data_IF_999873975740
#
_entry.id   IF_999873975740
#
_cell.length_a   1.000
_cell.length_b   1.000
_cell.length_c   1.000
_cell.angle_alpha   90.00
_cell.angle_beta   90.00
_cell.angle_gamma   90.00
#
_symmetry.space_group_name_H-M   'P 1'
#
loop_
_entity.id
_entity.type
_entity.pdbx_description
1 polymer ?
#
# COMPACT_ATOMS: atom_id res chain seq x y z
N UNK A 1 -1.22 -3.67 -4.81
CA UNK A 1 -0.88 -5.05 -5.21
C UNK A 1 -1.96 -5.63 -5.88
N UNK A 2 -3.47 -5.30 -5.64
CA UNK A 2 -4.66 -6.03 -6.55
C UNK A 2 -4.53 -5.68 -7.76
N UNK A 3 -4.33 -4.44 -8.32
CA UNK A 3 -4.64 -4.28 -9.50
C UNK A 3 -3.48 -5.01 -10.29
N UNK A 4 -2.46 -5.34 -10.08
CA UNK A 4 -1.00 -6.15 -10.84
C UNK A 4 -1.32 -7.71 -10.34
N UNK A 5 -2.25 -8.09 -9.66
CA UNK A 5 -2.53 -9.48 -9.21
C UNK A 5 -3.96 -9.60 -10.45
N UNK A 6 -4.32 -8.50 -10.86
CA UNK A 6 -5.30 -8.67 -11.34
C UNK A 6 -4.57 -8.82 -13.19
N UNK A 7 -3.82 -8.16 -13.25
CA UNK A 7 -2.83 -8.20 -14.69
C UNK A 7 -2.34 -9.59 -14.63
N UNK A 8 -1.71 -10.06 -13.67
CA UNK A 8 -1.37 -11.69 -13.88
C UNK A 8 -2.56 -12.52 -14.06
N UNK A 9 -3.98 -12.20 -13.62
CA UNK A 9 -4.81 -12.95 -13.87
C UNK A 9 -4.80 -12.68 -15.47
N UNK A 10 -4.90 -11.85 -16.19
CA UNK A 10 -5.23 -11.33 -17.37
C UNK A 10 -4.19 -11.78 -18.19
N UNK A 11 -2.76 -11.71 -18.13
CA UNK A 11 -1.86 -12.18 -18.73
C UNK A 11 -1.84 -13.83 -18.89
N UNK A 12 -1.95 -14.45 -17.95
CA UNK A 12 -2.07 -15.77 -17.59
C UNK A 12 -3.37 -16.36 -18.59
N UNK A 13 -4.65 -15.74 -18.64
CA UNK A 13 -5.86 -16.23 -19.32
C UNK A 13 -5.41 -15.58 -20.95
N UNK A 14 -5.09 -14.76 -21.49
CA UNK A 14 -4.35 -14.33 -22.70
C UNK A 14 -2.99 -14.99 -23.40
N UNK A 15 -2.42 -15.92 -22.77
CA UNK A 15 -1.07 -17.33 -22.62
C UNK A 15 0.35 -15.69 -23.06
N UNK A 16 -0.21 -14.58 -22.16
CA UNK A 16 1.64 -13.73 -21.99
C UNK A 16 2.05 -14.06 -20.93
N UNK A 17 2.99 -12.98 -21.04
CA UNK A 17 4.45 -13.74 -19.71
C UNK A 17 4.01 -12.61 -18.58
N UNK A 18 3.69 -13.57 -17.64
CA UNK A 18 3.17 -12.24 -16.57
C UNK A 18 4.52 -12.19 -15.41
N UNK A 19 5.37 -12.36 -15.95
CA UNK A 19 6.90 -12.44 -14.81
C UNK A 19 6.98 -10.59 -14.43
N UNK A 20 7.10 -10.03 -15.56
CA UNK A 20 7.07 -8.77 -15.28
C UNK A 20 5.88 -8.24 -14.45
N UNK A 21 5.11 -8.65 -14.42
CA UNK A 21 3.60 -8.26 -13.64
C UNK A 21 4.25 -8.72 -11.98
N UNK A 22 4.55 -10.03 -11.94
CA UNK A 22 5.29 -10.22 -10.82
C UNK A 22 6.23 -9.55 -10.02
N UNK A 23 7.24 -9.36 -10.99
CA UNK A 23 8.50 -8.71 -10.14
C UNK A 23 8.07 -7.03 -9.84
N UNK A 24 7.30 -6.29 -10.65
CA UNK A 24 6.80 -4.80 -10.37
C UNK A 24 5.75 -5.58 -9.00
N UNK A 25 5.04 -5.91 -8.87
CA UNK A 25 4.18 -6.26 -7.89
C UNK A 25 4.99 -6.54 -6.22
N UNK A 26 5.98 -7.51 -6.51
CA UNK A 26 7.15 -7.87 -5.90
C UNK A 26 8.14 -6.32 -4.94
N UNK A 27 8.40 -5.38 -5.91
CA UNK A 27 8.93 -3.94 -6.16
C UNK A 27 8.48 -3.36 -4.88
N UNK A 28 6.65 -3.29 -5.98
CA UNK A 28 5.47 -2.18 -4.94
C UNK A 28 5.63 -2.51 -3.66
N UNK A 29 4.62 -4.31 -3.47
CA UNK A 29 4.91 -4.29 -1.96
C UNK A 29 5.98 -4.22 -0.73
N UNK A 30 7.27 -4.06 -1.45
CA UNK A 30 8.30 -3.90 -0.71
C UNK A 30 8.91 -2.45 -0.43
N UNK A 31 8.38 -1.64 -1.57
CA UNK A 31 7.95 0.12 -1.21
C UNK A 31 7.19 0.43 -0.27
N UNK A 32 6.12 -0.66 0.26
CA UNK A 32 5.08 0.19 0.89
C UNK A 32 5.08 0.06 2.50
N UNK A 33 6.87 -0.70 2.97
CA UNK A 33 7.07 -0.28 4.04
C UNK A 33 7.45 0.94 4.12
N UNK A 34 8.23 1.63 3.54
CA UNK A 34 8.84 3.14 3.88
C UNK A 34 7.58 3.66 4.16
N UNK A 35 5.69 3.64 3.36
CA UNK A 35 4.91 4.57 4.16
C UNK A 35 4.58 4.54 5.50
N UNK A 36 4.53 3.43 6.01
CA UNK A 36 4.79 3.21 7.61
C UNK A 36 5.21 4.29 8.50
N UNK A 37 4.52 4.95 9.13
CA UNK A 37 4.81 5.88 10.55
C UNK A 37 4.77 5.02 11.44
N UNK A 38 6.08 4.93 12.09
CA UNK A 38 5.93 4.12 13.44
C UNK A 38 5.79 4.94 14.86
N UNK A 39 6.32 6.34 14.50
CA UNK A 39 5.78 7.35 15.51
C UNK A 39 4.60 7.91 15.58
N UNK A 40 3.54 7.88 15.03
CA UNK A 40 1.95 7.98 14.68
C UNK A 40 0.98 6.94 14.52
N UNK A 41 1.84 5.78 14.41
CA UNK A 41 1.43 4.68 14.40
C UNK A 41 0.50 4.28 12.81
N UNK A 42 0.44 5.40 12.13
CA UNK A 42 -0.25 5.68 10.76
C UNK A 42 0.51 5.46 9.67
N UNK A 43 0.28 5.75 8.48
CA UNK A 43 0.74 6.14 7.10
C UNK A 43 1.77 7.70 7.07
N UNK A 44 2.83 7.61 6.43
CA UNK A 44 2.98 8.95 5.93
C UNK A 44 2.33 9.09 4.38
N UNK A 45 1.26 10.33 4.18
CA UNK A 45 0.70 10.68 3.30
C UNK A 45 1.71 10.98 2.30
N UNK A 46 3.33 11.65 2.35
CA UNK A 46 3.70 11.99 1.18
C UNK A 46 5.35 11.17 1.90
N UNK A 47 6.21 10.58 1.09
CA UNK A 47 7.49 10.38 1.76
C UNK A 47 8.10 11.36 0.92
N UNK A 48 9.50 11.65 1.32
CA UNK A 48 10.64 12.50 0.50
C UNK A 48 10.44 14.08 -0.15
N UNK A 49 9.38 14.29 0.69
CA UNK A 49 8.75 16.02 0.31
C UNK A 49 9.93 16.70 1.17
N UNK A 50 9.51 18.28 0.15
CA UNK A 50 10.90 19.34 0.38
C UNK A 50 11.03 19.35 1.98
N UNK A 51 10.52 19.85 2.64
CA UNK A 51 10.03 19.54 4.30
C UNK A 51 10.47 17.94 5.20
N UNK A 52 10.52 16.98 4.12
CA UNK A 52 10.24 15.63 4.83
C UNK A 52 9.00 14.56 4.63
N UNK A 53 9.18 13.57 5.05
CA UNK A 53 7.97 12.41 5.26
C UNK A 53 6.58 13.64 6.05
N UNK A 54 5.60 13.75 5.00
CA UNK A 54 4.34 14.31 6.35
C UNK A 54 3.64 13.27 6.66
N UNK A 55 3.89 13.16 7.99
CA UNK A 55 3.26 12.19 8.71
C UNK A 55 1.79 12.57 9.59
N UNK A 56 0.73 13.68 8.93
CA UNK A 56 -0.25 14.29 8.94
C UNK A 56 -1.33 13.23 8.84
N UNK A 57 -2.03 12.90 9.96
CA UNK A 57 -3.46 11.81 9.65
C UNK A 57 -4.25 12.23 9.05
N UNK A 58 -4.62 11.87 8.26
CA UNK A 58 -6.25 12.07 7.17
C UNK A 58 -6.73 10.71 6.77
N UNK A 59 -8.55 10.95 6.68
CA UNK A 59 -9.40 9.72 5.81
C UNK A 59 -8.83 8.80 5.05
N UNK A 60 -7.95 9.78 4.18
CA UNK A 60 -7.47 8.59 2.95
C UNK A 60 -6.46 7.51 3.24
N UNK A 61 -6.19 7.78 4.13
CA UNK A 61 -5.07 6.63 4.44
C UNK A 61 -5.97 4.91 4.83
N UNK A 62 -7.27 5.34 4.72
CA UNK A 62 -8.31 3.80 5.00
C UNK A 62 -8.59 3.26 3.40
N UNK A 63 -7.70 4.01 2.04
CA UNK A 63 -7.72 3.82 0.69
C UNK A 63 -6.21 2.29 0.89
N UNK A 64 -5.39 2.83 1.48
CA UNK A 64 -4.51 2.16 1.41
C UNK A 64 -4.62 0.41 2.04
N UNK A 65 -5.75 0.26 3.30
CA UNK A 65 -6.42 -0.94 3.64
C UNK A 65 -7.60 -1.43 2.42
N UNK A 66 -8.09 -0.60 2.07
CA UNK A 66 -9.18 -1.50 0.94
C UNK A 66 -8.78 -1.66 0.16
N UNK A 67 -7.88 -2.19 -0.25
CA UNK A 67 -7.29 -2.59 -1.72
C UNK A 67 -7.49 -3.68 -1.32
N UNK A 68 -8.20 -4.95 -2.35
CA UNK A 68 -7.44 -6.10 -2.62
C UNK A 68 -6.11 -6.84 -2.48
N UNK A 69 -5.58 -6.98 -1.74
CA UNK A 69 -3.98 -7.98 -1.33
C UNK A 69 -3.38 -6.37 -0.93
N UNK A 70 -3.77 -6.20 0.00
CA UNK A 70 -3.10 -4.70 0.86
C UNK A 70 -1.54 -4.87 1.10
N UNK A 71 -0.77 -4.05 0.84
CA UNK A 71 0.63 -3.97 0.95
C UNK A 71 0.84 -3.97 2.53
N UNK A 72 -0.10 -3.57 3.58
CA UNK A 72 0.53 -3.75 4.57
C UNK A 72 0.13 -4.99 5.55
N UNK A 73 0.72 -4.83 6.69
CA UNK A 73 0.69 -6.19 7.29
C UNK A 73 -0.92 -6.08 8.25
N UNK A 74 -0.95 -6.92 8.19
CA UNK A 74 -2.91 -7.06 8.79
C UNK A 74 -2.74 -6.38 10.37
N UNK A 75 -1.40 -6.15 11.38
CA UNK A 75 -1.39 -5.07 12.08
C UNK A 75 -1.73 -3.69 12.13
N UNK A 76 -0.59 -3.07 11.04
CA UNK A 76 -0.87 -1.78 10.59
C UNK A 76 -2.27 -1.82 10.01
N UNK A 77 -2.50 -2.76 8.83
CA UNK A 77 -4.00 -2.28 8.30
C UNK A 77 -5.18 -1.62 9.63
N UNK A 78 -4.86 -2.92 10.46
CA UNK A 78 -6.08 -2.53 11.92
C UNK A 78 -5.46 -1.22 12.87
N UNK A 79 -4.65 -0.97 12.54
CA UNK A 79 -4.04 0.32 13.22
C UNK A 79 -4.49 1.60 12.15
N UNK A 80 -4.48 1.61 11.38
CA UNK A 80 -5.10 2.79 10.25
C UNK A 80 -6.31 2.70 10.32
N UNK A 81 -7.02 1.66 10.14
CA UNK A 81 -8.65 1.75 10.48
C UNK A 81 -8.79 2.44 11.75
N UNK A 82 -8.47 2.07 13.10
CA UNK A 82 -8.44 2.96 13.92
C UNK A 82 -8.68 4.13 14.22
N UNK A 83 -7.54 4.86 13.35
CA UNK A 83 -6.63 5.78 13.65
C UNK A 83 -7.41 6.70 12.92
N UNK A 84 -8.23 6.48 11.54
CA UNK A 84 -9.16 6.90 10.55
C UNK A 84 -10.89 6.76 11.12
N UNK A 85 -10.95 6.08 12.16
CA UNK A 85 -12.61 5.95 13.17
C UNK A 85 -12.25 7.07 14.16
N UNK A 86 -11.21 7.62 14.78
CA UNK A 86 -10.99 8.49 15.72
C UNK A 86 -11.20 9.77 15.27
N UNK A 87 -10.91 10.54 13.77
CA UNK A 87 -11.15 11.45 13.29
C UNK A 87 -12.62 11.93 12.50
#
# INVERSE_FOLDING_TARGET
MGRLRTMMGFAEALGQPAQLCCDIAARVQASFARFINDETGGLYDVLDGPSGNDGAIRPNQILAVSLPFSPLRSAVQARVVRLCGEE
#
